data_IF_513572403782
#
_entry.id   IF_513572403782
#
_cell.length_a   1.000
_cell.length_b   1.000
_cell.length_c   1.000
_cell.angle_alpha   90.00
_cell.angle_beta   90.00
_cell.angle_gamma   90.00
#
_symmetry.space_group_name_H-M   'P 1'
#
loop_
_entity.id
_entity.type
_entity.pdbx_description
1 polymer ?
#
# COMPACT_ATOMS: atom_id res chain seq x y z
N UNK A 1 30.34 -18.09 -15.28
CA UNK A 1 28.75 -16.80 -15.43
C UNK A 1 29.24 -16.08 -14.25
N UNK A 2 30.18 -15.66 -13.31
CA UNK A 2 29.97 -14.90 -12.39
C UNK A 2 30.42 -13.70 -12.52
N UNK A 3 30.18 -12.98 -13.37
CA UNK A 3 30.37 -11.81 -13.72
C UNK A 3 29.56 -10.39 -13.64
N UNK A 4 28.25 -10.76 -13.44
CA UNK A 4 27.20 -10.02 -13.81
C UNK A 4 26.21 -9.51 -12.44
N UNK A 5 26.55 -9.79 -11.12
CA UNK A 5 26.34 -9.66 -10.18
C UNK A 5 26.76 -8.60 -9.29
N UNK A 6 28.03 -8.27 -9.58
CA UNK A 6 28.73 -7.38 -8.74
C UNK A 6 28.87 -5.93 -9.04
N UNK A 7 28.68 -5.58 -10.35
CA UNK A 7 28.83 -4.32 -10.77
C UNK A 7 27.20 -3.62 -10.61
N UNK A 8 26.54 -4.21 -9.67
CA UNK A 8 25.51 -3.58 -9.50
C UNK A 8 25.14 -3.12 -7.67
N UNK A 9 26.40 -2.87 -7.22
CA UNK A 9 26.97 -2.79 -5.55
C UNK A 9 27.39 -1.42 -5.69
N UNK A 10 27.93 -0.56 -7.12
CA UNK A 10 28.64 0.24 -7.24
C UNK A 10 28.09 1.59 -7.35
N UNK A 11 27.12 1.50 -7.39
CA UNK A 11 26.45 3.16 -8.00
C UNK A 11 26.08 3.47 -6.59
N UNK A 12 26.48 4.34 -5.59
CA UNK A 12 26.02 4.93 -4.38
C UNK A 12 25.00 5.01 -4.37
N UNK A 13 24.25 3.54 -3.49
CA UNK A 13 22.73 3.61 -3.15
C UNK A 13 23.48 4.82 -1.88
N UNK A 14 22.60 5.94 -2.10
CA UNK A 14 22.38 7.25 -1.19
C UNK A 14 21.96 6.80 0.29
N UNK A 15 22.44 6.94 1.27
CA UNK A 15 22.27 6.66 2.33
C UNK A 15 20.61 7.05 2.91
N UNK A 16 20.03 7.85 1.78
CA UNK A 16 18.73 7.79 1.72
C UNK A 16 17.84 6.60 1.06
N UNK A 17 18.65 6.33 0.31
CA UNK A 17 17.98 5.03 -0.99
C UNK A 17 17.79 3.85 0.05
N UNK A 18 18.97 3.63 1.08
CA UNK A 18 18.96 2.00 1.93
C UNK A 18 18.37 2.41 2.83
N UNK A 19 18.20 3.15 3.31
CA UNK A 19 17.22 3.58 4.66
C UNK A 19 15.56 3.92 4.02
N UNK A 20 15.27 3.92 2.70
CA UNK A 20 14.29 3.93 2.18
C UNK A 20 13.40 2.24 1.75
N UNK A 21 14.66 1.81 1.59
CA UNK A 21 14.64 0.15 0.94
C UNK A 21 14.51 -0.69 2.16
N UNK A 22 14.67 -0.25 3.47
CA UNK A 22 15.11 -0.96 4.14
C UNK A 22 12.97 -0.77 5.24
N UNK A 23 13.34 0.55 5.26
CA UNK A 23 11.58 0.75 5.62
C UNK A 23 11.01 0.17 4.80
N UNK A 24 10.52 0.10 2.91
CA UNK A 24 9.68 -0.26 2.92
C UNK A 24 9.93 -1.84 2.73
N UNK A 25 11.03 -2.24 2.96
CA UNK A 25 11.00 -3.63 3.39
C UNK A 25 10.23 -4.76 4.84
N UNK A 26 10.06 -3.19 5.79
CA UNK A 26 10.15 -3.60 7.22
C UNK A 26 8.18 -3.54 7.13
N UNK A 27 7.98 -2.34 6.49
CA UNK A 27 6.45 -2.06 5.93
C UNK A 27 5.63 -1.96 5.20
N UNK A 28 6.26 -2.92 4.03
CA UNK A 28 5.14 -3.00 3.25
C UNK A 28 4.55 -4.20 3.44
N UNK A 29 2.95 -4.21 3.51
CA UNK A 29 1.89 -5.29 3.86
C UNK A 29 1.70 -6.40 2.87
N UNK A 30 1.73 -5.92 1.27
CA UNK A 30 1.70 -6.49 0.32
C UNK A 30 2.90 -7.27 -0.11
N UNK A 31 3.05 -8.58 -0.38
CA UNK A 31 4.97 -9.11 -0.67
C UNK A 31 4.76 -9.23 -2.04
N UNK A 32 3.57 -9.76 -2.60
CA UNK A 32 3.05 -10.31 -4.13
C UNK A 32 3.08 -9.63 -4.99
N UNK A 33 3.66 -9.39 -6.14
CA UNK A 33 3.37 -8.53 -6.97
C UNK A 33 1.75 -8.96 -6.98
N UNK A 34 1.33 -10.32 -7.56
CA UNK A 34 -0.18 -10.20 -7.90
C UNK A 34 -1.13 -9.73 -6.90
N UNK A 35 -0.83 -9.53 -5.31
CA UNK A 35 -1.46 -9.11 -4.67
C UNK A 35 -1.24 -7.79 -4.11
N UNK A 36 -0.47 -6.38 -4.58
CA UNK A 36 -0.11 -5.23 -5.06
C UNK A 36 -0.84 -5.22 -6.40
N UNK A 37 -0.81 -5.15 -7.26
CA UNK A 37 -2.22 -5.50 -8.62
C UNK A 37 -3.54 -5.60 -8.14
N UNK A 38 -3.89 -6.57 -7.23
CA UNK A 38 -5.11 -6.66 -7.21
C UNK A 38 -5.73 -5.65 -6.07
N UNK A 39 -4.94 -4.89 -5.09
CA UNK A 39 -5.23 -4.10 -4.39
C UNK A 39 -5.64 -2.83 -5.40
N UNK A 40 -4.55 -2.20 -5.79
CA UNK A 40 -4.68 -1.41 -6.82
C UNK A 40 -5.82 -1.28 -7.57
N UNK A 41 -6.13 -2.16 -8.02
CA UNK A 41 -7.43 -2.60 -8.86
C UNK A 41 -8.27 -2.73 -8.16
N UNK A 42 -8.85 -2.87 -6.81
CA UNK A 42 -9.86 -2.79 -5.83
C UNK A 42 -9.78 -1.26 -5.39
N UNK A 43 -8.74 -0.73 -5.20
CA UNK A 43 -8.58 0.89 -4.75
C UNK A 43 -9.44 2.06 -5.97
N UNK A 44 -8.72 1.34 -7.20
CA UNK A 44 -8.82 2.07 -8.72
C UNK A 44 -10.44 2.34 -8.90
N UNK A 45 -11.09 1.33 -8.46
CA UNK A 45 -12.49 1.11 -8.97
C UNK A 45 -13.45 2.21 -7.86
N UNK A 46 -12.89 2.82 -7.18
CA UNK A 46 -13.45 3.68 -5.97
C UNK A 46 -13.27 5.35 -6.52
N UNK A 47 -13.64 5.67 -7.74
CA UNK A 47 -13.66 6.72 -8.56
C UNK A 47 -13.23 8.10 -7.79
N UNK A 48 -14.10 8.18 -6.85
CA UNK A 48 -14.43 8.63 -5.80
C UNK A 48 -12.96 9.40 -4.86
N UNK A 49 -12.42 8.80 -4.57
CA UNK A 49 -11.06 8.41 -4.03
C UNK A 49 -10.18 9.21 -4.58
N UNK A 50 -9.61 10.12 -4.31
CA UNK A 50 -7.97 10.80 -4.63
C UNK A 50 -6.57 9.64 -4.69
N UNK A 51 -5.51 9.69 -5.60
CA UNK A 51 -4.87 9.11 -5.87
C UNK A 51 -4.03 9.14 -4.32
N UNK A 52 -4.10 10.13 -3.52
CA UNK A 52 -3.72 10.31 -2.23
C UNK A 52 -4.36 9.47 -1.13
N UNK A 53 -5.55 9.31 -1.37
CA UNK A 53 -6.18 8.67 -0.34
C UNK A 53 -6.33 7.02 -0.46
N UNK A 54 -6.55 6.34 -1.86
CA UNK A 54 -5.98 5.21 -2.55
C UNK A 54 -4.46 4.94 -2.00
N UNK A 55 -3.82 5.70 -1.89
CA UNK A 55 -2.49 5.47 -1.40
C UNK A 55 -2.03 5.14 0.22
N UNK A 56 -3.07 5.93 0.97
CA UNK A 56 -3.13 6.13 2.18
C UNK A 56 -3.51 4.77 2.69
N UNK A 57 -4.89 4.49 2.31
CA UNK A 57 -5.59 3.15 2.66
C UNK A 57 -5.02 1.64 2.40
N UNK A 58 -4.10 2.05 1.07
CA UNK A 58 -3.22 0.95 0.90
C UNK A 58 -1.83 0.98 1.55
N UNK A 59 -1.74 1.78 2.37
CA UNK A 59 -0.18 1.82 3.25
C UNK A 59 -0.35 1.40 4.76
N UNK A 60 -1.74 2.28 5.33
CA UNK A 60 -2.12 1.99 6.40
C UNK A 60 -2.80 0.61 6.81
N UNK A 61 -3.54 -0.04 6.01
CA UNK A 61 -4.40 -1.18 6.09
C UNK A 61 -5.40 -1.35 7.49
N UNK A 62 -6.03 -0.17 7.56
CA UNK A 62 -6.73 0.24 8.89
C UNK A 62 -7.84 -1.44 9.02
N UNK A 63 -7.89 -1.79 10.35
CA UNK A 63 -8.88 -2.86 10.18
C UNK A 63 -10.74 -2.50 10.77
N UNK A 64 -10.59 -1.42 10.77
CA UNK A 64 -12.03 -0.42 10.71
C UNK A 64 -12.29 1.11 9.75
N UNK A 65 -13.55 0.77 9.60
CA UNK A 65 -14.00 2.39 8.90
C UNK A 65 -13.86 3.69 9.87
N UNK A 66 -14.08 3.48 11.14
CA UNK A 66 -13.66 4.72 12.09
C UNK A 66 -12.22 5.10 12.15
N UNK A 67 -11.13 3.74 12.49
CA UNK A 67 -10.01 4.42 12.97
C UNK A 67 -9.69 4.41 11.01
N UNK A 68 -9.55 4.31 9.70
CA UNK A 68 -10.02 4.48 8.59
C UNK A 68 -9.96 6.22 8.45
N UNK A 69 -11.27 6.54 8.49
CA UNK A 69 -11.74 8.18 8.46
C UNK A 69 -10.90 8.73 9.88
N UNK A 70 -10.74 8.38 10.76
CA UNK A 70 -9.80 9.19 12.16
C UNK A 70 -8.96 9.43 11.64
N UNK A 71 -7.74 8.61 10.73
CA UNK A 71 -6.64 8.54 9.78
C UNK A 71 -6.56 9.05 8.68
N UNK A 72 -7.68 9.36 7.90
CA UNK A 72 -7.89 9.71 6.74
C UNK A 72 -9.10 10.66 6.97
N UNK A 73 -9.08 11.71 7.25
CA UNK A 73 -10.21 12.91 7.57
C UNK A 73 -10.72 13.12 6.32
N UNK A 74 -10.05 13.05 4.92
CA UNK A 74 -10.76 13.77 3.84
C UNK A 74 -11.64 12.21 3.19
N UNK A 75 -11.69 11.14 3.69
CA UNK A 75 -12.90 10.33 3.66
C UNK A 75 -14.28 10.62 3.86
N UNK A 76 -14.17 11.51 5.01
CA UNK A 76 -15.30 10.98 5.80
C UNK A 76 -16.66 11.69 4.78
N UNK A 77 -16.96 11.89 3.80
CA UNK A 77 -18.29 12.29 3.12
C UNK A 77 -18.18 11.81 1.44
N UNK A 78 -16.71 10.80 1.10
CA UNK A 78 -16.75 10.34 -0.14
C UNK A 78 -17.15 9.09 -0.19
N UNK A 79 -16.89 7.92 0.84
CA UNK A 79 -17.51 6.74 0.77
C UNK A 79 -18.26 6.72 1.96
N UNK A 80 -19.18 5.57 1.92
CA UNK A 80 -19.64 4.88 2.93
C UNK A 80 -19.54 4.07 3.80
N UNK A 81 -19.87 4.18 4.83
CA UNK A 81 -19.09 3.13 5.89
C UNK A 81 -19.30 1.53 5.58
N UNK A 82 -20.19 1.48 5.08
CA UNK A 82 -20.50 -0.13 4.68
C UNK A 82 -19.36 -0.47 3.64
N UNK A 83 -19.34 0.38 2.34
CA UNK A 83 -18.27 0.14 1.01
C UNK A 83 -17.00 0.29 1.64
N UNK A 84 -16.40 1.20 2.64
CA UNK A 84 -15.40 1.42 3.01
C UNK A 84 -14.66 0.07 4.08
N UNK A 85 -15.76 -0.36 4.61
CA UNK A 85 -15.34 -1.73 5.55
C UNK A 85 -14.99 -2.88 4.72
N UNK A 86 -16.02 -3.16 3.59
CA UNK A 86 -16.15 -4.15 2.56
C UNK A 86 -14.97 -3.66 1.73
N UNK A 87 -14.25 -2.89 0.96
CA UNK A 87 -13.18 -2.48 1.07
C UNK A 87 -11.73 -3.04 1.53
N UNK A 88 -11.68 -2.71 3.11
CA UNK A 88 -10.74 -2.93 4.00
C UNK A 88 -10.47 -4.24 4.29
N UNK A 89 -12.19 -5.43 4.42
CA UNK A 89 -11.70 -6.65 4.52
C UNK A 89 -11.60 -7.26 3.07
N UNK A 90 -11.50 -7.14 1.83
CA UNK A 90 -10.89 -7.48 0.73
C UNK A 90 -10.16 -7.28 0.58
N UNK A 91 -9.26 -6.35 1.18
CA UNK A 91 -7.69 -5.72 0.98
C UNK A 91 -6.83 -7.30 2.22
N UNK A 92 -7.32 -6.77 3.74
CA UNK A 92 -6.76 -7.71 4.12
C UNK A 92 -6.56 -9.05 3.58
N UNK A 93 -7.59 -9.69 2.97
CA UNK A 93 -7.56 -11.16 2.46
C UNK A 93 -5.98 -11.16 1.60
N UNK A 94 -5.99 -10.22 1.31
CA UNK A 94 -4.63 -10.01 0.00
C UNK A 94 -2.81 -9.72 0.89
N UNK A 95 -3.74 -9.64 2.51
CA UNK A 95 -2.22 -9.50 3.21
C UNK A 95 -1.62 -10.76 3.51
N UNK A 96 -2.73 -11.85 3.78
CA UNK A 96 -2.56 -12.95 4.17
C UNK A 96 -2.20 -13.58 3.25
N UNK A 97 -1.76 -13.42 2.19
CA UNK A 97 -2.18 -14.47 0.98
C UNK A 97 -0.78 -14.75 0.43
#
# INVERSE_FOLDING_TARGET
MVKRRKDRKDRNETDVLNKTLDYLDAFSRFKQKENVEAVERLLSAHKELTKFERAQIGSLCCDTTEECKTLIPSLADKIGDEDLQELLDEMAKLMSA
#
